data_IF_159367713807
#
_entry.id   IF_159367713807
#
_cell.length_a   1.000
_cell.length_b   1.000
_cell.length_c   1.000
_cell.angle_alpha   90.00
_cell.angle_beta   90.00
_cell.angle_gamma   90.00
#
_symmetry.space_group_name_H-M   'P 1'
#
loop_
_entity.id
_entity.type
_entity.pdbx_description
1 polymer ?
#
# COMPACT_ATOMS: atom_id res chain seq x y z
N UNK A 1 -40.59 -57.77 -31.48
CA UNK A 1 -39.62 -56.96 -31.77
C UNK A 1 -39.44 -55.80 -30.72
N UNK A 2 -38.44 -55.50 -30.37
CA UNK A 2 -38.01 -54.83 -29.23
C UNK A 2 -37.81 -53.44 -29.37
N UNK A 3 -37.54 -51.98 -29.31
CA UNK A 3 -37.02 -50.70 -29.95
C UNK A 3 -36.20 -50.72 -28.13
N UNK A 4 -35.30 -50.05 -28.94
CA UNK A 4 -34.09 -49.96 -28.01
C UNK A 4 -34.18 -48.12 -27.58
N UNK A 5 -34.60 -47.71 -27.34
CA UNK A 5 -34.18 -46.15 -26.95
C UNK A 5 -33.00 -46.09 -26.78
N UNK A 6 -32.40 -44.87 -27.66
CA UNK A 6 -30.83 -44.64 -27.53
C UNK A 6 -31.05 -43.14 -26.98
N UNK A 7 -30.46 -42.92 -25.58
CA UNK A 7 -31.10 -41.44 -25.00
C UNK A 7 -29.22 -40.80 -25.65
N UNK A 8 -29.35 -39.58 -26.20
CA UNK A 8 -28.00 -38.63 -26.66
C UNK A 8 -27.71 -38.04 -24.88
N UNK A 9 -27.05 -38.27 -24.31
CA UNK A 9 -26.64 -37.05 -23.10
C UNK A 9 -25.76 -36.45 -23.98
N UNK A 10 -26.24 -34.80 -23.95
CA UNK A 10 -25.43 -33.91 -24.29
C UNK A 10 -25.02 -32.98 -23.27
N UNK A 11 -23.29 -33.18 -23.20
CA UNK A 11 -22.61 -32.96 -22.12
C UNK A 11 -22.56 -31.27 -22.48
N UNK A 12 -22.88 -30.18 -21.67
CA UNK A 12 -22.93 -28.87 -21.63
C UNK A 12 -21.79 -28.65 -21.24
N UNK A 13 -20.49 -28.11 -22.19
CA UNK A 13 -19.46 -27.98 -21.57
C UNK A 13 -19.46 -26.35 -20.53
N UNK A 14 -19.11 -26.15 -19.22
CA UNK A 14 -19.29 -24.69 -19.24
C UNK A 14 -18.36 -23.69 -19.45
N UNK A 15 -17.98 -22.96 -20.03
CA UNK A 15 -16.79 -22.14 -20.21
C UNK A 15 -17.20 -20.96 -19.26
N UNK A 16 -16.06 -21.27 -17.96
CA UNK A 16 -15.34 -20.43 -17.46
C UNK A 16 -14.69 -19.37 -17.95
N UNK A 17 -15.75 -18.04 -18.32
CA UNK A 17 -15.12 -16.87 -18.43
C UNK A 17 -14.30 -16.32 -17.13
N UNK A 18 -12.85 -16.26 -17.62
CA UNK A 18 -12.80 -15.13 -16.73
C UNK A 18 -12.72 -13.77 -16.28
N UNK A 19 -14.05 -13.43 -15.61
CA UNK A 19 -13.72 -12.03 -15.25
C UNK A 19 -12.47 -10.90 -15.13
N UNK A 20 -12.67 -10.47 -15.78
CA UNK A 20 -11.35 -9.13 -15.40
C UNK A 20 -12.04 -9.05 -13.57
N UNK A 21 -11.31 -9.24 -12.55
CA UNK A 21 -11.58 -8.73 -11.64
C UNK A 21 -11.88 -7.43 -10.99
N UNK A 22 -13.00 -6.89 -10.57
CA UNK A 22 -13.65 -5.98 -9.86
C UNK A 22 -12.21 -5.19 -9.23
N UNK A 23 -12.00 -3.48 -9.49
CA UNK A 23 -11.02 -2.54 -8.99
C UNK A 23 -10.76 -2.39 -7.54
N UNK A 24 -11.38 -2.87 -6.64
CA UNK A 24 -11.70 -3.50 -5.39
C UNK A 24 -11.22 -4.64 -5.18
N UNK A 25 -11.53 -5.74 -5.48
CA UNK A 25 -10.89 -7.20 -5.70
C UNK A 25 -9.48 -6.92 -5.69
N UNK A 26 -8.92 -6.49 -6.84
CA UNK A 26 -7.39 -6.47 -7.03
C UNK A 26 -6.82 -5.27 -5.70
N UNK A 27 -7.39 -4.31 -5.51
CA UNK A 27 -6.58 -3.26 -4.23
C UNK A 27 -6.56 -4.19 -3.18
N UNK A 28 -7.77 -4.72 -2.93
CA UNK A 28 -7.54 -5.71 -1.81
C UNK A 28 -6.37 -6.84 -2.18
N UNK A 29 -6.17 -7.60 -3.13
CA UNK A 29 -5.04 -8.61 -3.67
C UNK A 29 -3.45 -8.11 -2.97
N UNK A 30 -3.63 -6.90 -3.55
CA UNK A 30 -2.17 -6.21 -3.49
C UNK A 30 -2.26 -5.49 -2.09
N UNK A 31 -2.82 -5.31 -1.00
CA UNK A 31 -3.07 -4.64 0.20
C UNK A 31 -2.80 -5.98 1.27
N UNK A 32 -2.99 -7.27 0.99
CA UNK A 32 -2.71 -8.34 2.44
C UNK A 32 -1.34 -8.32 3.23
N UNK A 33 -1.39 -8.65 4.32
CA UNK A 33 0.02 -8.97 4.56
C UNK A 33 0.76 -10.04 4.73
N UNK A 34 0.95 -10.87 3.93
CA UNK A 34 1.63 -11.92 2.87
C UNK A 34 2.85 -11.68 2.13
N UNK A 35 3.60 -12.60 1.95
CA UNK A 35 4.25 -12.33 0.86
C UNK A 35 3.93 -12.46 -0.81
N UNK A 36 2.88 -13.11 -0.49
CA UNK A 36 2.51 -13.44 -2.28
C UNK A 36 1.50 -11.76 -2.75
N UNK A 37 0.71 -11.65 -1.93
CA UNK A 37 0.49 -9.72 -2.36
C UNK A 37 1.27 -8.95 -2.30
N UNK A 38 2.14 -9.19 -1.54
CA UNK A 38 3.54 -7.99 -1.41
C UNK A 38 4.53 -8.51 -2.88
N UNK A 39 4.33 -9.73 -3.19
CA UNK A 39 5.03 -10.03 -4.58
C UNK A 39 4.47 -9.52 -5.84
N UNK A 40 2.55 -9.60 -5.89
CA UNK A 40 1.60 -9.33 -6.18
C UNK A 40 1.57 -7.95 -6.87
N UNK A 41 1.81 -6.89 -5.47
CA UNK A 41 1.88 -5.70 -6.11
C UNK A 41 3.35 -5.30 -6.43
N UNK A 42 3.89 -6.05 -6.02
CA UNK A 42 5.26 -5.32 -6.64
C UNK A 42 5.85 -5.73 -7.57
N UNK A 43 5.42 -6.59 -8.44
CA UNK A 43 4.99 -6.91 -10.24
C UNK A 43 4.44 -6.07 -11.01
N UNK A 44 2.81 -5.73 -9.97
CA UNK A 44 2.34 -4.77 -10.52
C UNK A 44 2.66 -3.31 -10.74
N UNK A 45 3.21 -2.69 -9.93
CA UNK A 45 3.84 -1.54 -9.91
C UNK A 45 5.01 -1.18 -11.06
N UNK A 46 5.53 -2.17 -11.95
CA UNK A 46 6.57 -1.75 -12.77
C UNK A 46 5.59 -1.99 -14.25
N UNK A 47 4.61 -2.21 -13.82
CA UNK A 47 3.74 -2.61 -15.21
C UNK A 47 2.04 -2.05 -15.24
N UNK A 48 1.76 -0.77 -14.72
CA UNK A 48 0.42 -0.12 -13.94
C UNK A 48 -0.86 -0.76 -14.67
N UNK A 49 -1.32 -1.44 -13.94
CA UNK A 49 -2.47 -2.18 -14.81
C UNK A 49 -4.17 -0.90 -15.03
N UNK A 50 -4.72 -1.76 -15.74
CA UNK A 50 -5.61 -0.81 -16.73
C UNK A 50 -6.87 0.10 -15.78
N UNK A 51 -6.32 -0.47 -13.81
CA UNK A 51 -7.16 0.28 -13.12
C UNK A 51 -7.32 1.49 -12.30
N UNK A 52 -6.41 1.98 -13.00
CA UNK A 52 -6.07 3.36 -12.83
C UNK A 52 -6.08 3.81 -11.69
N UNK A 53 -5.03 2.93 -11.05
CA UNK A 53 -4.53 3.43 -9.35
C UNK A 53 -3.65 4.02 -9.32
N UNK A 54 -3.53 5.06 -7.94
CA UNK A 54 -2.66 5.78 -7.73
C UNK A 54 -1.67 5.06 -6.66
N UNK A 55 -0.80 5.03 -7.90
CA UNK A 55 1.36 4.58 -7.83
C UNK A 55 2.05 5.63 -7.01
N UNK A 56 1.71 6.60 -7.19
CA UNK A 56 2.85 7.67 -6.56
C UNK A 56 2.81 7.61 -5.12
N UNK A 57 4.10 7.69 -4.42
CA UNK A 57 4.99 6.95 -3.14
C UNK A 57 5.96 8.88 -2.79
N UNK A 58 6.23 9.16 -1.63
CA UNK A 58 6.98 9.97 -1.05
C UNK A 58 7.79 9.03 -0.01
N UNK A 59 8.00 7.74 -0.23
CA UNK A 59 8.51 6.79 0.37
C UNK A 59 8.20 7.28 1.70
N UNK A 60 9.25 7.11 2.74
CA UNK A 60 8.75 6.78 4.28
C UNK A 60 8.49 8.52 4.50
N UNK A 61 7.64 9.56 3.99
CA UNK A 61 7.52 10.84 4.13
C UNK A 61 7.53 11.65 5.43
N UNK A 62 7.51 11.14 6.61
CA UNK A 62 7.44 11.62 7.61
C UNK A 62 8.77 10.87 8.81
N UNK A 63 9.29 9.97 8.03
CA UNK A 63 11.05 9.02 8.65
C UNK A 63 11.96 9.22 7.71
N UNK A 64 13.13 9.15 7.91
CA UNK A 64 14.27 8.71 6.56
C UNK A 64 13.88 8.00 6.01
N UNK A 65 13.88 7.40 4.49
CA UNK A 65 14.04 6.56 3.62
C UNK A 65 14.77 5.13 3.94
N UNK A 66 16.15 5.63 5.11
CA UNK A 66 17.04 4.34 4.53
C UNK A 66 17.99 4.56 6.37
N UNK A 67 16.87 4.32 7.65
CA UNK A 67 17.25 4.05 9.16
C UNK A 67 18.85 3.37 9.02
N UNK A 68 19.58 4.20 9.53
CA UNK A 68 20.89 3.31 9.76
C UNK A 68 21.53 2.02 8.48
N UNK A 69 21.50 2.69 7.27
CA UNK A 69 21.27 1.58 6.07
C UNK A 69 20.60 0.70 5.72
N UNK A 70 19.66 0.38 6.55
CA UNK A 70 18.03 -0.45 6.08
C UNK A 70 17.38 0.38 4.87
N UNK A 71 17.27 -0.20 3.96
CA UNK A 71 16.27 0.59 2.81
C UNK A 71 14.65 0.23 3.32
N UNK A 72 13.69 0.60 3.16
CA UNK A 72 12.63 1.25 3.72
C UNK A 72 11.54 1.47 2.19
N UNK A 73 12.17 1.66 1.47
CA UNK A 73 11.51 2.80 0.96
C UNK A 73 10.62 1.57 -0.16
N UNK A 74 10.70 0.43 -0.24
CA UNK A 74 9.68 -0.36 -0.53
C UNK A 74 8.69 -1.12 -0.01
N UNK A 75 9.17 -1.27 0.99
CA UNK A 75 7.56 -1.09 2.16
C UNK A 75 6.85 0.15 2.02
N UNK A 76 7.38 1.07 2.41
CA UNK A 76 7.08 2.37 2.10
C UNK A 76 6.01 2.67 1.19
N UNK A 77 6.44 2.46 -0.03
CA UNK A 77 5.63 2.76 -1.19
C UNK A 77 4.31 1.67 -1.62
N UNK A 78 4.39 0.52 -0.90
CA UNK A 78 3.33 -0.30 -1.04
C UNK A 78 2.51 0.20 0.31
N UNK A 79 2.88 0.92 1.26
CA UNK A 79 2.15 1.39 2.47
C UNK A 79 1.05 2.71 1.59
N UNK A 80 1.93 3.87 1.07
CA UNK A 80 1.41 5.11 0.14
C UNK A 80 0.59 4.37 -0.52
N UNK A 81 0.72 3.44 -1.89
CA UNK A 81 -0.49 2.78 -2.30
C UNK A 81 -1.57 2.37 -1.84
N UNK A 82 -1.83 1.67 -0.60
CA UNK A 82 -2.94 1.24 -0.09
C UNK A 82 -3.78 2.68 0.81
N UNK A 83 -2.78 3.23 1.48
CA UNK A 83 -3.25 4.58 1.83
C UNK A 83 -3.70 5.49 0.93
N UNK A 84 -3.32 5.76 -0.30
CA UNK A 84 -3.91 6.58 -1.19
C UNK A 84 -5.14 6.05 -1.87
N UNK A 85 -5.12 4.87 -2.36
CA UNK A 85 -6.23 4.07 -2.73
C UNK A 85 -7.65 3.99 -2.29
N UNK A 86 -6.78 3.77 -0.92
CA UNK A 86 -8.22 3.59 0.12
C UNK A 86 -8.61 4.49 0.52
N UNK A 87 -8.41 5.91 0.83
CA UNK A 87 -8.57 7.23 0.71
C UNK A 87 -9.83 7.66 0.24
N UNK A 88 -9.18 7.32 -1.43
CA UNK A 88 -9.75 8.03 -2.28
C UNK A 88 -11.35 7.52 -2.75
N UNK A 89 -11.42 5.79 -2.50
CA UNK A 89 -12.26 5.04 -1.95
C UNK A 89 -13.08 5.24 -1.27
N UNK A 90 -12.98 6.33 -0.17
CA UNK A 90 -13.57 6.17 1.10
C UNK A 90 -13.08 5.07 2.11
N UNK A 91 -12.88 4.22 2.18
CA UNK A 91 -12.69 2.83 2.71
C UNK A 91 -11.31 2.82 4.02
N UNK A 92 -10.27 4.28 4.14
CA UNK A 92 -9.14 4.21 4.61
C UNK A 92 -9.62 3.36 6.30
N UNK A 93 -10.42 3.95 6.76
CA UNK A 93 -10.55 3.88 8.08
C UNK A 93 -10.95 2.39 8.34
N UNK A 94 -11.94 1.79 7.58
CA UNK A 94 -11.91 -0.32 7.50
C UNK A 94 -11.12 -0.69 7.47
N UNK A 95 -9.92 -0.18 7.06
CA UNK A 95 -8.32 -1.14 5.84
C UNK A 95 -7.61 -0.53 6.84
N UNK A 96 -7.38 0.31 7.37
CA UNK A 96 -6.21 0.83 8.05
C UNK A 96 -5.13 -0.12 8.68
N UNK A 97 -5.95 -0.77 9.70
CA UNK A 97 -5.16 -1.59 10.97
C UNK A 97 -4.57 -3.35 9.50
N UNK A 98 -5.26 -3.14 8.83
CA UNK A 98 -4.45 -4.04 7.85
C UNK A 98 -3.27 -4.20 6.77
N UNK A 99 -3.50 -2.51 6.36
CA UNK A 99 -2.26 -2.00 5.46
C UNK A 99 -1.44 -1.37 6.72
N UNK A 100 -1.64 -1.03 7.89
CA UNK A 100 -0.56 -1.39 8.34
C UNK A 100 0.37 -2.47 9.12
N UNK A 101 -0.93 -3.78 9.24
CA UNK A 101 0.11 -5.01 9.17
C UNK A 101 0.46 -5.43 7.86
N UNK A 102 0.34 -4.97 7.06
CA UNK A 102 1.11 -5.60 6.15
C UNK A 102 2.21 -4.48 5.59
N UNK A 103 2.38 -3.07 6.04
CA UNK A 103 3.81 -2.42 6.14
C UNK A 103 4.81 -3.31 6.92
N UNK A 104 4.16 -3.63 8.41
CA UNK A 104 4.82 -3.92 9.32
C UNK A 104 5.33 -5.46 9.01
N UNK A 105 4.64 -6.21 7.99
CA UNK A 105 5.48 -7.48 7.61
C UNK A 105 6.47 -7.33 6.67
N UNK A 106 6.26 -6.22 5.48
CA UNK A 106 7.09 -5.84 4.56
C UNK A 106 8.48 -5.24 5.14
N UNK A 107 8.25 -4.46 5.93
CA UNK A 107 9.79 -3.93 6.74
C UNK A 107 10.21 -5.26 7.32
N UNK A 108 9.42 -6.00 7.80
CA UNK A 108 10.31 -7.51 8.53
C UNK A 108 10.83 -8.42 8.05
N UNK A 109 10.31 -8.51 6.17
CA UNK A 109 10.81 -9.37 5.39
C UNK A 109 11.81 -8.42 4.58
N UNK A 110 12.02 -7.41 4.88
CA UNK A 110 13.79 -6.62 4.64
C UNK A 110 14.09 -6.61 5.29
N UNK A 111 13.92 -6.76 6.83
CA UNK A 111 15.06 -7.11 7.57
C UNK A 111 15.90 -8.60 7.67
N UNK A 112 14.66 -9.38 7.03
CA UNK A 112 15.18 -10.34 7.05
C UNK A 112 16.41 -10.77 5.83
N UNK A 113 16.76 -10.08 5.16
CA UNK A 113 17.26 -9.97 3.48
C UNK A 113 18.91 -9.55 4.26
N UNK A 114 18.96 -8.70 5.45
CA UNK A 114 20.30 -8.27 5.76
C UNK A 114 20.93 -9.18 6.76
N UNK A 115 21.90 -9.32 6.56
CA UNK A 115 23.16 -10.06 7.50
C UNK A 115 22.51 -10.34 9.13
N UNK A 116 22.31 -11.27 9.73
CA UNK A 116 22.55 -11.83 11.06
C UNK A 116 22.54 -10.48 11.87
N UNK A 117 23.92 -10.26 12.34
CA UNK A 117 24.25 -9.33 13.35
C UNK A 117 23.48 -8.34 13.13
N UNK A 118 23.22 -7.51 12.01
CA UNK A 118 22.66 -6.31 11.98
C UNK A 118 21.12 -6.59 12.44
N UNK A 119 20.15 -8.20 11.75
CA UNK A 119 18.77 -7.93 11.94
C UNK A 119 18.37 -7.21 13.07
N UNK A 120 18.15 -7.21 14.34
CA UNK A 120 17.62 -6.91 15.41
C UNK A 120 17.34 -5.39 15.84
N UNK A 121 18.87 -4.63 14.81
CA UNK A 121 18.29 -2.79 14.70
C UNK A 121 17.35 -3.01 13.34
N UNK A 122 17.17 -3.47 13.13
CA UNK A 122 16.43 -3.61 11.78
C UNK A 122 15.14 -3.95 12.43
N UNK A 123 14.71 -4.62 12.98
CA UNK A 123 14.04 -5.36 13.47
C UNK A 123 12.77 -4.24 14.02
N UNK A 124 13.63 -3.78 15.36
CA UNK A 124 13.06 -2.52 15.97
C UNK A 124 12.85 -1.34 15.59
N UNK A 125 13.60 -1.13 14.19
CA UNK A 125 13.25 0.18 13.68
C UNK A 125 11.85 -0.23 12.77
N UNK A 126 11.74 -1.63 12.18
CA UNK A 126 10.71 -1.61 11.78
C UNK A 126 9.48 -1.62 12.59
N UNK A 127 9.65 -1.96 13.70
CA UNK A 127 8.96 -2.01 14.55
C UNK A 127 7.93 0.00 14.98
N UNK A 128 9.47 0.56 14.91
CA UNK A 128 8.84 2.00 15.59
C UNK A 128 8.19 2.80 13.81
N UNK A 129 8.42 2.50 13.08
CA UNK A 129 7.47 2.91 11.99
C UNK A 129 6.49 2.14 12.07
N UNK A 130 5.93 0.77 12.05
CA UNK A 130 5.04 0.34 12.05
C UNK A 130 4.05 0.94 13.11
N UNK A 131 4.56 1.71 13.90
CA UNK A 131 3.82 2.35 15.44
C UNK A 131 3.74 3.90 15.07
N UNK A 132 4.58 4.40 14.23
CA UNK A 132 4.39 6.01 13.64
C UNK A 132 3.26 5.91 12.85
N UNK A 133 3.05 4.96 11.74
CA UNK A 133 2.02 4.80 10.76
C UNK A 133 0.57 4.37 11.25
N UNK A 134 0.39 3.97 12.43
CA UNK A 134 0.02 3.53 13.34
C UNK A 134 -1.10 4.06 13.96
N UNK A 135 -0.42 5.49 14.60
CA UNK A 135 -0.74 6.67 15.46
C UNK A 135 -1.06 7.66 14.70
N UNK A 136 0.14 7.85 13.36
CA UNK A 136 -0.02 9.40 12.98
C UNK A 136 -0.77 9.22 11.61
N UNK A 137 -0.92 7.62 10.91
CA UNK A 137 -1.13 7.62 9.80
C UNK A 137 -2.75 8.25 9.12
N UNK A 138 -3.47 8.44 10.27
CA UNK A 138 -4.84 9.16 10.06
C UNK A 138 -5.30 10.89 10.08
N UNK A 139 -3.85 11.36 10.66
CA UNK A 139 -3.46 12.65 10.71
C UNK A 139 -3.08 13.29 9.54
N UNK A 140 -3.74 14.57 9.50
CA UNK A 140 -3.49 15.26 8.60
C UNK A 140 -2.04 16.05 8.92
N UNK A 141 -1.28 15.96 7.82
CA UNK A 141 0.30 16.63 8.06
C UNK A 141 -0.30 18.08 8.24
N UNK A 142 0.63 18.77 9.54
CA UNK A 142 0.61 20.09 9.57
C UNK A 142 1.18 20.62 8.62
N UNK A 143 0.94 21.96 7.98
CA UNK A 143 1.48 22.88 7.68
C UNK A 143 2.35 23.95 8.22
N UNK A 144 3.57 23.91 8.19
CA UNK A 144 4.10 24.58 8.87
C UNK A 144 4.04 26.48 8.41
N UNK A 145 4.10 26.43 6.85
CA UNK A 145 3.56 27.79 6.54
C UNK A 145 2.22 28.72 6.95
N UNK A 146 1.31 27.44 6.90
CA UNK A 146 -0.09 27.70 7.73
C UNK A 146 0.03 27.84 9.32
N UNK A 147 1.03 27.74 10.29
CA UNK A 147 0.92 27.92 11.23
C UNK A 147 1.77 29.30 11.65
N UNK A 148 2.72 29.14 10.83
CA UNK A 148 3.98 30.47 11.06
C UNK A 148 3.15 31.82 10.39
N UNK A 149 2.36 31.89 10.74
CA UNK A 149 1.13 33.28 10.09
C UNK A 149 2.53 33.77 8.94
N UNK A 150 1.89 34.68 7.88
CA UNK A 150 2.97 34.82 6.67
C UNK A 150 3.32 36.47 7.29
N UNK A 151 4.83 36.21 7.18
CA UNK A 151 5.05 37.45 7.53
C UNK A 151 4.87 39.10 7.06
N UNK A 152 4.16 39.76 7.86
CA UNK A 152 3.37 41.12 6.86
C UNK A 152 4.80 41.63 6.57
N UNK A 153 3.68 41.91 5.19
CA UNK A 153 4.85 42.64 3.87
C UNK A 153 5.49 43.91 4.64
N UNK A 154 6.57 44.41 5.13
CA UNK A 154 7.23 45.70 5.42
C UNK A 154 7.52 46.57 4.33
N UNK A 155 7.02 46.18 3.82
CA UNK A 155 7.16 47.44 2.07
C UNK A 155 5.80 48.34 2.53
N UNK A 156 5.45 48.73 3.79
CA UNK A 156 4.10 50.15 3.90
C UNK A 156 4.90 51.16 4.99
N UNK A 157 6.15 50.89 5.42
CA UNK A 157 6.55 51.35 6.81
C UNK A 157 7.67 52.13 6.05
N UNK A 158 7.85 52.61 4.58
CA UNK A 158 8.74 53.68 4.27
C UNK A 158 7.66 54.80 3.55
N UNK A 159 6.59 55.29 4.12
CA UNK A 159 5.71 56.51 3.95
C UNK A 159 5.35 56.38 5.06
N UNK A 160 5.83 57.17 5.98
CA UNK A 160 5.39 58.46 7.08
C UNK A 160 6.74 59.13 7.53
#
# INVERSE_FOLDING_TARGET
>A
MSPTLTALITAAVATMGMTVPDREAVLASYTQPDASSFAAWNTARQAPDEYHFDWGTDYCSASPDRPLGFDFRLPCWRHDFGYRNYKKAGELSANKNRLDAAFHADLRRTCATYRRPVRPACYTLAWVYYQGAAIFGSLTRIDPAKVVGEPADDSRRSLA
#
